data_IF_313089310587
#
_entry.id   IF_313089310587
#
_cell.length_a   1.000
_cell.length_b   1.000
_cell.length_c   1.000
_cell.angle_alpha   90.00
_cell.angle_beta   90.00
_cell.angle_gamma   90.00
#
_symmetry.space_group_name_H-M   'P 1'
#
loop_
_entity.id
_entity.type
_entity.pdbx_description
1 polymer ?
#
# COMPACT_ATOMS: atom_id res chain seq x y z
N UNK A 1 35.69 -25.05 -32.03
CA UNK A 1 33.71 -25.29 -32.00
C UNK A 1 33.68 -26.45 -31.14
N UNK A 2 33.35 -26.65 -29.80
CA UNK A 2 32.48 -27.85 -29.65
C UNK A 2 31.75 -28.11 -30.15
N UNK A 3 32.24 -29.39 -30.06
CA UNK A 3 31.20 -30.62 -31.07
C UNK A 3 30.07 -31.26 -30.16
N UNK A 4 29.14 -31.77 -30.14
CA UNK A 4 28.30 -32.53 -29.87
C UNK A 4 28.57 -33.39 -29.33
N UNK A 5 28.33 -33.60 -28.05
CA UNK A 5 28.75 -35.46 -27.74
C UNK A 5 28.68 -36.61 -28.87
N UNK A 6 27.34 -36.56 -29.50
CA UNK A 6 26.67 -37.32 -30.55
C UNK A 6 27.98 -37.37 -31.33
N UNK A 7 28.04 -35.70 -31.99
CA UNK A 7 29.01 -35.80 -32.97
C UNK A 7 30.77 -36.25 -32.67
N UNK A 8 31.02 -36.19 -31.46
CA UNK A 8 32.41 -36.85 -31.11
C UNK A 8 32.17 -38.34 -31.17
N UNK A 9 30.82 -38.71 -30.65
CA UNK A 9 31.28 -40.08 -30.48
C UNK A 9 30.84 -40.82 -32.29
N UNK A 10 30.27 -40.38 -32.99
CA UNK A 10 30.38 -40.86 -34.23
C UNK A 10 31.70 -40.29 -35.18
N UNK A 11 32.29 -39.76 -34.58
CA UNK A 11 33.49 -39.42 -35.56
C UNK A 11 34.70 -40.62 -34.82
N UNK A 12 34.61 -40.81 -33.35
CA UNK A 12 35.64 -41.39 -33.19
C UNK A 12 35.21 -42.86 -33.37
N UNK A 13 33.45 -43.77 -33.54
CA UNK A 13 33.14 -44.69 -33.92
C UNK A 13 33.45 -45.06 -35.36
N UNK A 14 33.44 -43.83 -35.97
CA UNK A 14 33.83 -44.05 -37.46
C UNK A 14 35.36 -44.67 -37.66
N UNK A 15 36.17 -43.61 -36.56
CA UNK A 15 37.61 -44.10 -37.17
C UNK A 15 38.28 -45.66 -36.35
N UNK A 16 37.21 -46.15 -35.40
CA UNK A 16 37.55 -47.27 -34.75
C UNK A 16 37.39 -48.28 -35.68
N UNK A 17 35.94 -48.28 -36.06
CA UNK A 17 35.33 -49.48 -36.47
C UNK A 17 34.63 -49.22 -37.83
N UNK A 18 35.37 -48.48 -38.86
CA UNK A 18 34.96 -48.10 -40.27
C UNK A 18 33.72 -47.58 -40.32
N UNK A 19 32.47 -47.58 -39.50
CA UNK A 19 31.42 -47.65 -39.76
C UNK A 19 31.08 -46.03 -40.08
N UNK A 20 30.21 -45.75 -40.71
CA UNK A 20 29.12 -44.60 -40.88
C UNK A 20 28.19 -44.63 -40.22
N UNK A 21 28.23 -43.90 -39.19
CA UNK A 21 27.41 -43.68 -38.08
C UNK A 21 26.68 -42.09 -37.85
N UNK A 22 25.67 -41.76 -38.17
CA UNK A 22 25.63 -40.07 -38.20
C UNK A 22 24.93 -39.90 -36.55
N UNK A 23 25.09 -38.42 -36.35
CA UNK A 23 24.70 -37.91 -35.03
C UNK A 23 23.41 -38.24 -34.61
N UNK A 24 22.67 -38.22 -36.06
CA UNK A 24 21.05 -38.17 -35.63
C UNK A 24 20.47 -39.71 -35.15
N UNK A 25 21.16 -41.06 -35.47
CA UNK A 25 21.26 -42.30 -35.46
C UNK A 25 20.95 -42.49 -33.80
N UNK A 26 22.01 -41.49 -33.22
CA UNK A 26 22.06 -42.10 -31.38
C UNK A 26 20.87 -41.15 -31.00
N UNK A 27 19.99 -40.36 -31.79
CA UNK A 27 18.48 -39.99 -30.97
C UNK A 27 17.17 -40.84 -30.72
N UNK A 28 17.97 -42.00 -32.42
CA UNK A 28 17.12 -43.39 -32.36
C UNK A 28 17.26 -44.53 -31.11
N UNK A 29 18.20 -44.22 -30.71
CA UNK A 29 18.72 -45.30 -29.79
C UNK A 29 18.25 -45.21 -28.30
N UNK A 30 16.79 -46.14 -27.71
CA UNK A 30 16.67 -46.24 -26.75
C UNK A 30 17.58 -46.54 -25.72
N UNK A 31 18.20 -45.81 -25.12
CA UNK A 31 19.20 -46.88 -23.40
C UNK A 31 18.89 -47.67 -22.85
N UNK A 32 19.04 -48.76 -22.56
CA UNK A 32 18.75 -49.78 -21.29
C UNK A 32 18.53 -48.65 -20.20
N UNK A 33 17.51 -48.77 -19.17
CA UNK A 33 17.52 -48.15 -18.01
C UNK A 33 18.63 -47.96 -17.23
N UNK A 34 19.33 -48.96 -16.91
CA UNK A 34 20.77 -48.74 -16.02
C UNK A 34 21.50 -48.07 -16.64
N UNK A 35 21.41 -47.64 -17.82
CA UNK A 35 22.30 -46.61 -18.24
C UNK A 35 21.97 -45.33 -18.64
N UNK A 36 20.78 -44.76 -18.32
CA UNK A 36 20.56 -43.70 -17.98
C UNK A 36 20.73 -42.87 -16.42
N UNK A 37 21.22 -41.65 -16.76
CA UNK A 37 21.80 -40.95 -15.65
C UNK A 37 20.36 -40.90 -14.44
N UNK A 38 20.67 -40.77 -13.25
CA UNK A 38 20.00 -40.77 -12.07
C UNK A 38 20.30 -40.03 -10.68
N UNK A 39 19.78 -38.83 -10.49
CA UNK A 39 20.10 -37.85 -9.75
C UNK A 39 19.13 -38.22 -8.19
N UNK A 40 20.20 -38.22 -6.84
CA UNK A 40 19.48 -38.42 -5.93
C UNK A 40 19.92 -36.87 -5.06
N UNK A 41 18.43 -36.36 -4.31
CA UNK A 41 18.87 -35.40 -3.18
C UNK A 41 19.23 -36.21 -2.03
N UNK A 42 19.92 -35.79 -1.12
CA UNK A 42 20.57 -36.33 0.07
C UNK A 42 20.15 -35.60 0.90
N UNK A 43 20.27 -35.63 2.54
CA UNK A 43 20.36 -35.04 3.63
C UNK A 43 21.54 -34.94 4.06
N UNK A 44 22.14 -33.81 4.69
CA UNK A 44 23.39 -33.67 5.83
C UNK A 44 24.09 -35.17 6.05
N UNK A 45 23.38 -36.19 6.39
CA UNK A 45 23.21 -37.24 6.93
C UNK A 45 23.09 -38.37 5.99
N UNK A 46 23.20 -37.85 4.45
CA UNK A 46 23.39 -39.32 3.91
C UNK A 46 22.08 -39.67 3.56
N UNK A 47 21.09 -39.66 4.06
CA UNK A 47 19.46 -40.27 3.79
C UNK A 47 18.74 -39.40 2.62
N UNK A 48 18.54 -40.78 1.40
CA UNK A 48 17.42 -40.13 0.46
C UNK A 48 16.77 -39.53 0.47
N UNK A 49 16.19 -38.00 0.08
CA UNK A 49 15.09 -37.43 0.45
C UNK A 49 14.16 -37.56 -1.02
N UNK A 50 14.73 -37.83 -2.51
CA UNK A 50 13.69 -37.96 -3.47
C UNK A 50 15.14 -38.59 -4.53
N UNK A 51 14.99 -39.10 -5.40
CA UNK A 51 15.34 -39.78 -6.47
C UNK A 51 14.32 -39.51 -7.75
N UNK A 52 15.25 -39.75 -9.22
CA UNK A 52 14.74 -39.23 -10.06
C UNK A 52 15.62 -39.60 -11.47
N UNK A 53 15.01 -39.27 -12.38
CA UNK A 53 15.90 -38.77 -13.76
C UNK A 53 15.63 -37.70 -14.61
N UNK A 54 14.89 -37.04 -13.91
CA UNK A 54 14.68 -35.77 -14.62
C UNK A 54 15.19 -34.71 -13.87
N UNK A 55 16.14 -34.23 -13.70
CA UNK A 55 16.54 -33.60 -12.62
C UNK A 55 16.32 -32.10 -12.48
N UNK A 56 15.85 -30.99 -13.83
CA UNK A 56 15.14 -30.13 -13.43
C UNK A 56 13.76 -30.28 -12.90
N UNK A 57 12.80 -31.50 -13.19
CA UNK A 57 11.73 -31.54 -12.55
C UNK A 57 12.09 -31.92 -10.97
N UNK A 58 13.26 -32.58 -10.20
CA UNK A 58 13.85 -32.60 -8.79
C UNK A 58 14.54 -31.05 -8.69
N UNK A 59 15.11 -30.59 -9.18
CA UNK A 59 15.66 -29.26 -9.09
C UNK A 59 13.86 -28.47 -8.72
N UNK A 60 13.52 -28.26 -9.33
CA UNK A 60 11.64 -27.49 -8.72
C UNK A 60 11.16 -27.73 -7.78
N UNK A 61 11.04 -29.10 -7.71
CA UNK A 61 10.37 -29.39 -6.56
C UNK A 61 11.02 -29.61 -5.13
N UNK A 62 12.55 -29.27 -5.46
CA UNK A 62 13.21 -29.48 -3.88
C UNK A 62 13.56 -27.91 -3.74
N UNK A 63 13.72 -27.17 -4.90
CA UNK A 63 14.00 -25.75 -4.65
C UNK A 63 12.99 -25.09 -3.57
N UNK A 64 12.23 -25.61 -3.62
CA UNK A 64 11.41 -24.72 -2.92
C UNK A 64 11.61 -25.05 -1.05
N UNK A 65 11.62 -26.31 -1.25
CA UNK A 65 11.56 -26.93 0.57
C UNK A 65 13.19 -26.42 0.80
N UNK A 66 14.03 -26.40 0.29
CA UNK A 66 15.48 -25.96 0.25
C UNK A 66 15.23 -24.60 0.80
N UNK A 67 14.71 -23.80 0.30
CA UNK A 67 14.15 -22.45 0.56
C UNK A 67 13.61 -22.23 1.92
N UNK A 68 12.95 -22.79 2.00
CA UNK A 68 11.88 -22.86 3.49
C UNK A 68 12.70 -23.39 4.30
N UNK A 69 13.33 -24.26 4.45
CA UNK A 69 14.30 -24.51 4.90
C UNK A 69 15.53 -23.84 5.40
N UNK A 70 15.59 -23.39 4.77
CA UNK A 70 16.66 -22.26 4.82
C UNK A 70 16.11 -20.99 5.44
N UNK A 71 14.86 -20.55 5.11
CA UNK A 71 14.33 -19.36 5.75
C UNK A 71 14.42 -19.52 6.88
N UNK A 72 13.77 -20.32 7.62
CA UNK A 72 13.25 -20.98 8.57
C UNK A 72 14.54 -21.38 9.55
N UNK A 73 15.48 -21.89 8.97
CA UNK A 73 17.08 -21.61 10.08
C UNK A 73 17.33 -20.25 10.04
N UNK A 74 17.74 -19.34 9.23
CA UNK A 74 18.04 -17.59 9.50
C UNK A 74 16.83 -16.76 9.98
N UNK A 75 15.35 -17.74 10.27
CA UNK A 75 14.72 -17.00 10.72
C UNK A 75 14.49 -17.30 12.46
N UNK A 76 15.34 -18.71 12.66
CA UNK A 76 15.91 -19.01 14.19
C UNK A 76 16.69 -18.18 14.90
N UNK A 77 17.59 -18.07 13.88
CA UNK A 77 18.43 -17.44 13.83
C UNK A 77 18.63 -15.65 13.96
N UNK A 78 17.82 -15.19 13.57
CA UNK A 78 18.18 -13.54 12.90
C UNK A 78 16.45 -12.99 13.77
N UNK A 79 15.62 -13.72 14.12
CA UNK A 79 14.09 -13.62 14.80
C UNK A 79 14.39 -12.91 15.77
N UNK A 80 13.84 -11.54 16.48
CA UNK A 80 13.72 -10.70 17.38
C UNK A 80 12.18 -10.33 17.50
N UNK A 81 11.62 -10.32 18.78
CA UNK A 81 10.24 -10.02 18.94
C UNK A 81 10.29 -9.35 20.08
N UNK A 82 9.18 -8.20 19.79
CA UNK A 82 8.69 -7.99 20.75
C UNK A 82 9.86 -5.95 20.57
N UNK A 83 10.57 -5.62 19.53
CA UNK A 83 10.90 -4.52 19.37
C UNK A 83 9.93 -3.17 19.55
N UNK A 84 10.67 -2.52 20.68
CA UNK A 84 10.26 -1.10 20.97
C UNK A 84 11.15 0.16 20.50
N UNK A 85 12.16 -0.13 19.77
CA UNK A 85 12.49 0.63 19.20
C UNK A 85 13.70 0.43 17.97
N UNK A 86 14.29 0.72 17.43
CA UNK A 86 15.26 0.51 16.75
C UNK A 86 16.73 -0.47 16.97
N UNK A 87 16.32 -0.87 17.65
CA UNK A 87 17.73 -1.72 18.67
C UNK A 87 18.22 -2.50 18.07
N UNK A 88 18.82 -2.45 16.81
CA UNK A 88 19.73 -3.21 15.98
C UNK A 88 20.16 -2.61 15.19
N UNK A 89 21.94 -3.37 15.43
CA UNK A 89 22.91 -2.38 14.48
C UNK A 89 22.61 -1.95 13.18
N UNK A 90 22.29 -3.50 12.71
CA UNK A 90 22.36 -3.85 11.05
C UNK A 90 21.14 -4.96 10.66
N UNK A 91 20.53 -4.40 9.74
CA UNK A 91 19.64 -5.12 9.08
C UNK A 91 20.39 -5.72 7.63
N UNK A 92 21.19 -6.78 7.33
CA UNK A 92 21.27 -6.89 5.64
C UNK A 92 20.03 -6.91 4.93
N UNK A 93 19.93 -6.18 3.63
CA UNK A 93 19.26 -6.72 2.39
C UNK A 93 18.75 -7.67 2.24
N UNK A 94 19.71 -8.98 2.04
CA UNK A 94 19.51 -10.08 2.27
C UNK A 94 20.48 -11.12 2.50
N UNK A 95 20.22 -12.08 3.18
CA UNK A 95 21.82 -12.83 3.61
C UNK A 95 21.35 -14.38 2.62
N UNK A 96 23.28 -14.68 1.91
CA UNK A 96 23.17 -15.80 1.48
C UNK A 96 23.49 -17.67 2.35
N UNK A 97 23.00 -18.90 1.58
CA UNK A 97 23.71 -19.95 2.49
C UNK A 97 25.00 -20.19 1.17
N UNK A 98 25.62 -20.84 1.74
CA UNK A 98 26.60 -21.42 0.90
C UNK A 98 26.33 -21.92 -0.22
N UNK A 99 25.71 -22.96 -0.14
CA UNK A 99 24.68 -23.21 -1.55
C UNK A 99 24.03 -22.34 -2.07
N UNK A 100 23.99 -20.82 -1.95
CA UNK A 100 23.65 -20.11 -2.87
C UNK A 100 22.25 -19.58 -2.73
N UNK A 101 21.46 -20.41 -1.89
CA UNK A 101 19.35 -19.92 -1.30
C UNK A 101 19.78 -18.16 -1.08
N UNK A 102 19.36 -17.76 -1.21
CA UNK A 102 19.12 -16.13 -0.95
C UNK A 102 17.69 -16.44 0.04
N UNK A 103 17.67 -15.45 1.49
CA UNK A 103 16.64 -14.95 1.76
C UNK A 103 16.72 -13.54 2.55
N UNK A 104 15.34 -12.71 2.73
CA UNK A 104 15.40 -11.55 3.14
C UNK A 104 14.54 -11.08 4.49
N UNK A 105 15.74 -10.59 5.48
CA UNK A 105 15.36 -9.84 6.67
C UNK A 105 14.57 -8.96 6.88
N UNK A 106 13.53 -8.63 7.48
CA UNK A 106 12.09 -7.84 7.24
C UNK A 106 12.24 -7.36 8.89
N UNK A 107 11.80 -6.27 8.96
CA UNK A 107 11.06 -5.65 9.72
C UNK A 107 9.42 -5.62 9.54
N UNK A 108 8.67 -6.38 10.92
CA UNK A 108 7.34 -6.67 10.57
C UNK A 108 5.91 -6.18 11.33
N UNK A 109 5.29 -5.16 11.28
CA UNK A 109 4.76 -4.57 12.32
C UNK A 109 3.44 -5.56 13.07
N UNK A 110 3.35 -6.09 13.81
CA UNK A 110 2.64 -6.85 14.63
C UNK A 110 1.43 -5.73 15.42
N UNK A 111 1.22 -4.41 14.84
CA UNK A 111 0.05 -3.97 16.01
C UNK A 111 0.85 -3.12 17.04
N UNK A 112 0.90 -3.71 18.27
CA UNK A 112 1.64 -3.44 19.39
C UNK A 112 3.08 -3.66 19.51
N UNK A 113 3.96 -4.64 18.87
CA UNK A 113 4.95 -4.63 18.36
C UNK A 113 5.78 -4.74 17.42
N UNK A 114 6.94 -4.24 16.90
CA UNK A 114 7.24 -4.66 15.33
C UNK A 114 8.57 -6.47 15.70
N UNK A 115 8.69 -7.16 14.95
CA UNK A 115 9.64 -7.88 14.95
C UNK A 115 10.46 -7.95 13.90
N UNK A 116 11.36 -8.33 13.96
CA UNK A 116 12.67 -8.84 12.75
C UNK A 116 12.28 -10.82 12.40
N UNK A 117 11.58 -10.68 11.22
CA UNK A 117 11.51 -12.16 10.47
C UNK A 117 12.42 -12.21 9.09
N UNK A 118 12.82 -13.38 8.64
CA UNK A 118 13.11 -13.66 7.51
C UNK A 118 12.44 -14.04 6.33
N UNK A 119 12.38 -13.43 4.92
CA UNK A 119 11.06 -14.07 4.06
C UNK A 119 12.25 -14.52 2.77
N UNK A 120 11.27 -15.67 2.30
CA UNK A 120 11.22 -16.22 1.07
C UNK A 120 11.33 -15.20 -0.19
N UNK A 121 10.20 -13.90 -0.16
CA UNK A 121 10.70 -13.34 -1.06
C UNK A 121 10.48 -11.70 -1.71
N UNK A 122 11.44 -11.13 -1.77
CA UNK A 122 12.21 -9.47 -1.51
C UNK A 122 10.95 -8.97 -1.94
N UNK A 123 10.13 -8.73 -2.55
CA UNK A 123 8.85 -8.10 -2.55
C UNK A 123 8.39 -7.59 -1.39
N UNK A 124 8.08 -9.30 -0.80
CA UNK A 124 7.06 -9.41 0.78
C UNK A 124 7.68 -8.85 1.61
N UNK A 125 9.38 -9.31 1.76
CA UNK A 125 10.12 -8.14 2.39
C UNK A 125 10.26 -6.55 2.55
N UNK A 126 10.52 -6.44 1.63
CA UNK A 126 10.35 -4.65 1.42
C UNK A 126 8.86 -3.80 1.66
N UNK A 127 7.95 -4.38 1.32
CA UNK A 127 6.97 -4.37 2.19
C UNK A 127 6.22 -4.21 3.19
N UNK A 128 6.78 -5.21 4.10
CA UNK A 128 7.05 -5.75 5.19
C UNK A 128 7.87 -4.89 6.04
N UNK A 129 9.17 -4.77 5.53
CA UNK A 129 10.19 -3.48 6.15
C UNK A 129 9.95 -2.67 6.26
N UNK A 130 8.96 -1.53 5.31
CA UNK A 130 8.85 -0.18 5.10
C UNK A 130 7.65 -0.25 5.93
N UNK A 131 6.83 -1.65 6.42
CA UNK A 131 5.33 -0.81 7.42
C UNK A 131 6.01 -1.19 8.93
N UNK A 132 7.29 -1.92 8.99
CA UNK A 132 7.50 -1.96 10.44
C UNK A 132 8.58 -0.75 10.90
N UNK A 133 9.45 0.06 9.76
CA UNK A 133 9.75 0.96 9.98
C UNK A 133 9.12 2.25 10.23
N UNK A 134 8.00 2.47 9.91
CA UNK A 134 7.10 2.95 10.03
C UNK A 134 6.58 3.12 11.63
N UNK A 135 5.93 1.50 11.84
CA UNK A 135 5.46 1.84 13.03
C UNK A 135 6.54 2.48 13.93
N UNK A 136 8.16 1.77 14.03
CA UNK A 136 8.69 2.14 14.89
C UNK A 136 8.70 3.66 14.78
N UNK A 137 8.84 4.51 13.41
CA UNK A 137 9.04 5.74 13.38
C UNK A 137 7.97 6.63 14.05
N UNK A 138 6.88 6.35 14.25
CA UNK A 138 5.80 6.39 14.75
C UNK A 138 5.50 6.39 16.27
N UNK A 139 6.18 5.33 17.08
CA UNK A 139 6.57 5.24 18.00
C UNK A 139 7.60 6.36 18.90
N UNK A 140 8.27 5.96 18.32
CA UNK A 140 9.59 7.13 18.56
C UNK A 140 9.39 8.57 18.63
N UNK A 141 7.87 8.67 17.27
CA UNK A 141 7.43 10.49 17.11
C UNK A 141 6.76 10.22 18.73
N UNK A 142 6.33 9.63 19.12
CA UNK A 142 5.16 9.98 19.68
C UNK A 142 5.10 11.01 21.11
N UNK A 143 6.06 11.26 21.27
CA UNK A 143 6.35 12.78 22.31
C UNK A 143 6.11 14.09 20.87
N UNK A 144 6.66 13.72 20.02
CA UNK A 144 6.41 15.07 19.05
C UNK A 144 5.12 15.02 18.35
N UNK A 145 4.74 14.24 18.53
CA UNK A 145 3.48 13.69 17.88
C UNK A 145 2.17 14.51 18.76
N UNK A 146 2.20 14.01 19.88
CA UNK A 146 1.62 14.90 21.29
C UNK A 146 1.81 16.42 21.50
N UNK A 147 3.55 16.74 21.29
CA UNK A 147 3.65 18.21 21.26
C UNK A 147 2.70 18.74 20.01
N UNK A 148 2.91 18.61 18.87
CA UNK A 148 2.41 19.09 18.08
C UNK A 148 0.73 19.35 17.57
N UNK A 149 0.22 18.26 18.28
CA UNK A 149 -1.68 18.24 18.79
C UNK A 149 -1.91 19.47 19.87
N UNK A 150 -0.64 19.81 20.43
CA UNK A 150 -1.51 20.11 21.64
C UNK A 150 -0.87 22.02 21.51
N UNK A 151 0.25 22.14 20.69
CA UNK A 151 0.63 23.27 20.15
C UNK A 151 0.30 24.08 19.10
N UNK A 152 -0.64 23.13 18.26
CA UNK A 152 -1.10 23.30 16.97
C UNK A 152 -2.22 24.94 17.07
N UNK A 153 -2.08 25.93 16.36
CA UNK A 153 -2.50 27.03 16.66
C UNK A 153 -4.00 27.11 16.17
N UNK A 154 -4.49 26.43 16.66
CA UNK A 154 -6.27 26.23 16.59
C UNK A 154 -7.01 27.68 16.70
N UNK A 155 -7.61 28.43 16.16
CA UNK A 155 -8.29 29.44 16.70
C UNK A 155 -9.62 29.48 17.06
N UNK A 156 -9.90 30.14 17.85
CA UNK A 156 -11.46 29.57 18.37
C UNK A 156 -12.51 29.54 17.78
N UNK A 157 -12.78 30.71 16.56
CA UNK A 157 -13.07 30.77 15.66
C UNK A 157 -13.42 29.57 14.98
N UNK A 158 -12.65 28.94 14.24
CA UNK A 158 -12.40 27.58 13.70
C UNK A 158 -12.76 26.84 14.45
N UNK A 159 -12.54 26.52 15.84
CA UNK A 159 -12.91 25.71 16.70
C UNK A 159 -14.63 25.09 16.80
N UNK A 160 -14.94 27.03 16.72
CA UNK A 160 -16.56 26.96 17.12
C UNK A 160 -17.04 26.51 15.45
N UNK A 161 -16.77 26.93 14.27
CA UNK A 161 -17.40 26.52 12.94
C UNK A 161 -17.03 24.86 12.64
N UNK A 162 -15.81 24.00 13.26
CA UNK A 162 -15.83 22.68 13.20
C UNK A 162 -16.96 21.95 14.48
N UNK A 163 -17.29 22.80 15.24
CA UNK A 163 -18.14 21.78 16.41
C UNK A 163 -19.36 20.88 15.87
N UNK A 164 -19.86 21.52 14.63
CA UNK A 164 -20.24 20.63 13.74
C UNK A 164 -19.95 18.76 13.41
N UNK A 165 -18.84 19.13 12.88
CA UNK A 165 -18.39 18.16 12.20
C UNK A 165 -17.94 17.11 13.37
N UNK A 166 -17.39 17.97 14.39
CA UNK A 166 -16.17 17.03 15.77
C UNK A 166 -15.36 18.16 16.73
N UNK A 167 -14.89 17.29 17.79
CA UNK A 167 -14.05 17.98 18.54
C UNK A 167 -12.89 18.99 17.63
N UNK A 168 -12.53 19.91 18.63
CA UNK A 168 -11.02 20.40 18.66
C UNK A 168 -9.60 19.86 18.84
N UNK A 169 -10.17 18.86 19.41
CA UNK A 169 -9.26 17.66 20.47
C UNK A 169 -9.19 16.92 18.68
N UNK A 170 -10.27 15.80 18.19
CA UNK A 170 -9.99 14.89 17.17
C UNK A 170 -9.88 16.14 15.79
N UNK A 171 -9.89 17.48 15.66
CA UNK A 171 -9.32 18.21 14.14
C UNK A 171 -7.85 18.35 14.53
N UNK A 172 -7.35 18.40 15.95
CA UNK A 172 -5.58 18.61 15.92
C UNK A 172 -5.43 17.30 15.52
N UNK A 173 -6.10 16.42 16.41
CA UNK A 173 -5.60 14.49 16.05
C UNK A 173 -5.24 14.47 14.66
N UNK A 174 -6.65 14.86 13.79
CA UNK A 174 -6.23 14.37 12.96
C UNK A 174 -5.16 15.17 11.63
N UNK A 175 -5.29 16.51 11.82
CA UNK A 175 -4.26 17.20 11.13
C UNK A 175 -2.59 16.86 11.32
N UNK A 176 -2.76 16.44 12.42
CA UNK A 176 -1.21 15.90 12.58
C UNK A 176 -0.78 14.53 12.12
N UNK A 177 -1.95 13.78 12.21
CA UNK A 177 -1.52 12.48 11.67
C UNK A 177 -1.53 12.44 10.18
N UNK A 178 -2.47 12.94 9.25
CA UNK A 178 -2.46 13.53 7.73
C UNK A 178 -1.11 14.03 7.61
N UNK A 179 -0.65 15.11 8.56
CA UNK A 179 0.72 15.82 8.09
C UNK A 179 1.70 14.31 8.54
N UNK A 180 2.00 13.51 9.42
CA UNK A 180 2.78 12.49 9.50
C UNK A 180 2.47 11.53 8.42
N UNK A 181 1.28 11.10 8.01
CA UNK A 181 1.33 9.81 7.18
C UNK A 181 1.67 10.61 5.72
N UNK A 182 1.36 11.85 5.35
CA UNK A 182 1.99 12.28 4.23
C UNK A 182 3.80 12.46 3.83
N UNK A 183 4.08 12.85 5.07
CA UNK A 183 5.89 12.96 5.63
C UNK A 183 6.40 11.26 5.23
N UNK A 184 5.75 10.63 6.00
CA UNK A 184 5.84 9.05 5.39
C UNK A 184 5.64 8.95 4.18
N UNK A 185 4.74 8.99 3.68
CA UNK A 185 4.46 8.72 2.10
C UNK A 185 5.61 9.06 1.05
N UNK A 186 5.81 10.51 1.38
CA UNK A 186 6.65 11.13 0.60
C UNK A 186 8.18 10.65 0.60
N UNK A 187 8.50 9.43 1.38
CA UNK A 187 10.01 9.14 1.51
C UNK A 187 10.22 7.52 1.21
N UNK A 188 11.61 6.90 1.09
CA UNK A 188 11.61 5.55 1.17
C UNK A 188 11.97 5.24 2.58
N UNK A 189 11.24 4.61 3.36
CA UNK A 189 11.07 3.70 4.04
C UNK A 189 11.88 2.23 4.59
N UNK A 190 13.49 2.73 4.38
CA UNK A 190 14.30 1.64 4.04
C UNK A 190 15.20 1.65 5.40
N UNK A 191 14.74 1.56 6.47
CA UNK A 191 16.02 2.23 7.34
C UNK A 191 16.46 0.92 7.52
N UNK A 192 17.82 0.25 7.39
CA UNK A 192 18.55 -1.35 7.92
C UNK A 192 19.32 -0.52 9.08
N UNK A 193 19.65 0.88 9.05
CA UNK A 193 20.78 0.69 10.08
C UNK A 193 20.45 1.53 11.38
N UNK A 194 21.04 1.55 12.55
CA UNK A 194 20.33 2.87 13.44
C UNK A 194 20.76 4.43 12.99
N UNK A 195 21.83 4.35 12.22
CA UNK A 195 21.97 5.62 11.59
C UNK A 195 21.27 6.18 10.53
N UNK A 196 20.59 5.63 9.76
CA UNK A 196 19.74 5.54 8.95
C UNK A 196 18.28 5.97 10.10
N UNK A 197 17.78 5.13 10.12
CA UNK A 197 17.04 5.49 11.33
C UNK A 197 16.61 6.66 12.29
N UNK A 198 17.32 7.01 13.04
CA UNK A 198 17.69 7.91 13.77
C UNK A 198 17.90 9.35 12.89
N UNK A 199 18.34 9.27 11.55
CA UNK A 199 18.16 10.25 10.28
C UNK A 199 16.73 10.90 10.31
N UNK A 200 16.20 9.57 9.90
CA UNK A 200 14.95 9.72 9.35
C UNK A 200 13.75 10.29 10.57
N UNK A 201 13.92 9.91 11.30
CA UNK A 201 13.48 10.23 12.81
C UNK A 201 13.56 11.61 13.11
N UNK A 202 15.00 11.88 12.76
CA UNK A 202 15.06 13.45 12.97
C UNK A 202 14.42 14.77 11.86
N UNK A 203 14.84 14.23 11.00
CA UNK A 203 13.95 15.00 9.94
C UNK A 203 12.74 14.51 9.67
N UNK A 204 12.01 14.01 9.85
CA UNK A 204 10.30 13.82 10.48
C UNK A 204 9.91 14.29 10.98
N UNK A 205 10.75 14.62 12.47
CA UNK A 205 10.71 14.94 13.76
C UNK A 205 10.70 16.84 13.85
N UNK A 206 11.53 17.42 13.20
CA UNK A 206 11.56 18.64 12.39
C UNK A 206 10.77 19.22 12.14
N UNK A 207 9.79 18.77 11.27
CA UNK A 207 9.35 18.78 10.12
C UNK A 207 7.52 18.96 10.21
N UNK A 208 7.06 18.05 11.07
CA UNK A 208 6.03 17.85 11.44
C UNK A 208 4.97 18.90 11.97
N UNK A 209 5.79 19.69 12.48
CA UNK A 209 4.30 20.64 12.81
C UNK A 209 4.88 21.22 12.22
N UNK A 210 5.86 22.32 10.99
CA UNK A 210 5.19 23.12 9.92
C UNK A 210 4.03 22.26 9.17
N UNK A 211 4.37 21.09 9.05
CA UNK A 211 3.65 20.19 8.22
C UNK A 211 2.14 20.26 7.82
N UNK A 212 2.07 19.84 10.20
CA UNK A 212 0.53 20.35 10.41
C UNK A 212 -0.28 21.92 10.42
N UNK A 213 0.80 22.57 10.55
CA UNK A 213 0.41 24.21 10.35
C UNK A 213 -0.21 24.47 8.50
N UNK A 214 0.71 23.97 8.10
CA UNK A 214 0.25 23.88 6.83
C UNK A 214 -1.31 23.18 6.41
N UNK A 215 -1.68 22.03 6.69
CA UNK A 215 -2.54 21.55 6.43
C UNK A 215 -3.63 21.88 7.44
N UNK A 216 -3.74 22.79 8.38
CA UNK A 216 -4.29 23.45 9.25
C UNK A 216 -4.80 25.09 8.30
N UNK A 217 -3.99 25.31 7.43
CA UNK A 217 -4.31 26.62 6.53
C UNK A 217 -5.42 25.91 5.57
N UNK A 218 -5.07 24.54 5.31
CA UNK A 218 -6.15 23.88 4.43
C UNK A 218 -7.35 23.49 4.99
N UNK A 219 -7.33 23.30 6.23
CA UNK A 219 -8.65 22.46 6.87
C UNK A 219 -9.72 24.14 7.36
N UNK A 220 -8.97 25.06 7.08
CA UNK A 220 -9.67 26.71 7.64
C UNK A 220 -10.50 26.81 6.65
N UNK A 221 -9.86 26.80 5.70
CA UNK A 221 -10.48 27.18 4.17
C UNK A 221 -11.63 26.31 3.75
N UNK A 222 -11.08 24.98 4.64
CA UNK A 222 -12.68 23.94 4.46
C UNK A 222 -13.98 24.15 4.87
N UNK A 223 -13.05 24.37 6.66
CA UNK A 223 -14.02 24.73 7.56
C UNK A 223 -15.16 26.06 7.08
N UNK A 224 -14.12 27.03 6.75
CA UNK A 224 -14.66 28.76 6.37
C UNK A 224 -16.21 28.31 5.21
N UNK A 225 -15.72 27.15 4.13
CA UNK A 225 -17.04 26.92 3.19
C UNK A 225 -18.04 25.92 3.52
N UNK A 226 -17.47 24.87 4.69
CA UNK A 226 -18.57 24.41 5.29
C UNK A 226 -19.69 25.26 6.13
N UNK A 227 -18.75 26.07 6.80
CA UNK A 227 -19.79 27.00 7.51
C UNK A 227 -20.88 28.42 7.03
N UNK A 228 -19.77 28.53 5.57
CA UNK A 228 -20.72 29.62 4.88
C UNK A 228 -22.35 28.48 4.09
N UNK A 229 -21.83 27.57 3.57
CA UNK A 229 -22.77 26.63 3.24
C UNK A 229 -24.24 25.89 4.63
N UNK A 230 -23.84 25.74 5.30
CA UNK A 230 -24.44 25.20 6.50
C UNK A 230 -26.14 26.40 6.76
N UNK A 231 -26.12 27.59 6.50
CA UNK A 231 -27.48 28.18 6.60
C UNK A 231 -28.47 27.72 5.68
N UNK A 232 -27.83 27.46 4.55
CA UNK A 232 -28.81 26.73 3.29
C UNK A 232 -28.92 25.61 3.24
N UNK A 233 -28.50 24.74 3.38
CA UNK A 233 -29.00 23.52 3.90
C UNK A 233 -30.45 23.20 4.24
N UNK A 234 -30.83 24.07 5.05
CA UNK A 234 -32.22 24.19 5.93
C UNK A 234 -33.36 24.55 4.85
N UNK A 235 -34.22 23.40 4.61
CA UNK A 235 -35.50 24.09 3.61
C UNK A 235 -36.20 24.92 3.86
N UNK A 236 -36.43 26.40 2.93
CA UNK A 236 -37.50 27.45 3.78
C UNK A 236 -38.84 26.74 3.91
N UNK A 237 -39.30 25.71 3.73
CA UNK A 237 -40.50 25.81 4.71
C UNK A 237 -40.37 24.18 4.12
N UNK A 238 -41.25 23.47 5.33
CA UNK A 238 -41.27 22.18 5.40
C UNK A 238 -41.55 21.23 4.71
N UNK A 239 -40.88 20.34 3.97
CA UNK A 239 -41.56 19.80 2.99
C UNK A 239 -41.09 19.93 1.57
N UNK A 240 -40.55 21.23 1.15
CA UNK A 240 -40.13 22.37 0.06
C UNK A 240 -38.63 21.57 -0.41
N UNK A 241 -38.83 20.79 -1.27
CA UNK A 241 -38.08 20.28 -2.43
C UNK A 241 -36.92 19.17 -1.84
N UNK A 242 -37.88 18.56 -1.07
CA UNK A 242 -37.00 17.25 0.33
C UNK A 242 -36.29 16.87 -0.53
N UNK A 243 -36.28 15.84 -1.82
CA UNK A 243 -35.33 15.09 -2.47
C UNK A 243 -33.92 15.93 -2.66
N UNK A 244 -33.83 17.52 -3.13
CA UNK A 244 -32.88 17.61 -3.41
C UNK A 244 -32.22 18.61 -2.14
N UNK A 245 -32.47 18.51 -1.20
CA UNK A 245 -32.06 18.87 0.28
C UNK A 245 -31.52 17.63 0.72
N UNK A 246 -32.35 16.15 0.23
CA UNK A 246 -31.70 15.02 0.86
C UNK A 246 -29.85 14.85 0.04
N UNK A 247 -30.09 14.68 -1.30
CA UNK A 247 -29.16 14.60 -1.74
C UNK A 247 -27.73 15.99 -1.81
N UNK A 248 -28.23 17.25 -1.08
CA UNK A 248 -27.24 18.28 -0.98
C UNK A 248 -26.64 17.72 0.26
N UNK A 249 -27.49 17.05 1.28
CA UNK A 249 -26.94 16.46 2.62
C UNK A 249 -25.77 15.65 2.10
N UNK A 250 -26.99 14.19 1.39
CA UNK A 250 -26.00 13.23 1.01
C UNK A 250 -24.46 13.84 0.63
N UNK A 251 -24.35 14.56 -0.55
CA UNK A 251 -23.15 15.23 -0.83
C UNK A 251 -21.90 15.69 0.28
N UNK A 252 -22.67 16.36 1.05
CA UNK A 252 -21.79 16.88 2.47
C UNK A 252 -21.49 16.05 3.24
N UNK A 253 -22.11 14.21 3.56
CA UNK A 253 -21.70 14.09 4.61
C UNK A 253 -20.76 12.85 3.86
N UNK A 254 -20.97 12.08 2.41
CA UNK A 254 -20.06 12.22 1.78
C UNK A 254 -18.92 12.74 1.91
N UNK A 255 -18.54 14.01 1.58
CA UNK A 255 -17.16 15.03 1.60
C UNK A 255 -16.66 15.20 2.53
N UNK A 256 -17.44 15.34 3.75
CA UNK A 256 -16.68 15.41 4.97
C UNK A 256 -17.42 14.21 5.76
N UNK A 257 -17.03 13.24 5.65
CA UNK A 257 -17.35 11.96 6.23
C UNK A 257 -16.18 11.96 7.56
N UNK A 258 -16.65 11.31 8.95
CA UNK A 258 -15.37 11.48 9.81
C UNK A 258 -14.04 10.74 9.26
N UNK A 259 -13.13 11.98 9.54
CA UNK A 259 -11.78 11.28 9.27
C UNK A 259 -11.35 12.25 7.70
N UNK A 260 -12.38 12.72 7.07
CA UNK A 260 -11.83 12.76 5.80
C UNK A 260 -10.42 13.90 5.71
N UNK A 261 -10.13 14.53 6.43
CA UNK A 261 -9.01 15.52 6.54
C UNK A 261 -8.17 14.61 6.96
N UNK A 262 -7.60 13.41 7.46
CA UNK A 262 -6.77 12.63 7.36
C UNK A 262 -6.80 11.38 6.26
N UNK A 263 -8.00 11.06 5.91
CA UNK A 263 -7.70 9.86 4.84
C UNK A 263 -8.17 10.26 3.47
N UNK A 264 -8.23 11.48 3.03
CA UNK A 264 -8.17 12.18 1.28
C UNK A 264 -6.88 12.73 1.31
N UNK A 265 -6.31 12.47 -0.27
CA UNK A 265 -5.16 12.72 -0.73
C UNK A 265 -5.33 14.24 -0.53
N UNK A 266 -4.04 14.96 -0.39
CA UNK A 266 -3.77 16.65 -0.08
C UNK A 266 -4.42 17.36 -1.45
N UNK A 267 -4.45 17.00 -2.32
CA UNK A 267 -4.58 17.62 -3.79
C UNK A 267 -6.01 17.45 -3.97
N UNK A 268 -6.68 16.40 -3.82
CA UNK A 268 -8.51 16.38 -3.56
C UNK A 268 -8.92 17.51 -2.18
N UNK A 269 -7.90 17.38 -0.91
CA UNK A 269 -8.61 18.21 -0.16
C UNK A 269 -8.57 19.81 -0.72
N UNK A 270 -7.93 20.29 -1.29
CA UNK A 270 -7.81 21.55 -1.89
C UNK A 270 -8.35 21.81 -3.06
N UNK A 271 -9.64 21.10 -3.39
CA UNK A 271 -10.35 21.30 -4.01
C UNK A 271 -11.92 21.31 -3.24
N UNK A 272 -11.81 20.86 -1.94
CA UNK A 272 -13.44 20.68 -1.35
C UNK A 272 -13.69 22.22 -1.00
N UNK A 273 -13.19 23.42 -0.83
CA UNK A 273 -13.97 24.36 -0.23
C UNK A 273 -14.36 25.31 -1.99
N UNK A 274 -13.97 24.81 -3.02
CA UNK A 274 -14.43 24.82 -4.22
C UNK A 274 -16.17 24.21 -4.66
N UNK A 275 -16.15 22.69 -3.66
CA UNK A 275 -17.68 21.73 -3.89
C UNK A 275 -18.05 22.33 -2.74
N UNK A 276 -17.53 22.54 -1.79
CA UNK A 276 -18.67 23.35 -0.52
C UNK A 276 -19.40 24.76 -1.02
N UNK A 277 -18.69 25.55 -1.90
CA UNK A 277 -18.95 26.82 -2.42
C UNK A 277 -20.38 26.35 -3.54
N UNK A 278 -19.58 25.46 -4.58
CA UNK A 278 -20.49 24.98 -5.00
C UNK A 278 -21.80 24.42 -4.78
N UNK A 279 -21.99 23.43 -3.54
CA UNK A 279 -23.41 23.15 -3.28
C UNK A 279 -24.15 24.30 -2.19
N UNK A 280 -23.43 25.16 -2.01
CA UNK A 280 -23.93 26.66 -1.42
C UNK A 280 -24.73 27.64 -2.54
N UNK A 281 -24.32 27.31 -3.75
CA UNK A 281 -24.50 28.46 -5.02
C UNK A 281 -25.93 27.23 -5.41
N UNK A 282 -25.73 26.32 -5.30
CA UNK A 282 -26.74 24.96 -5.52
C UNK A 282 -27.93 25.34 -4.89
N UNK A 283 -27.94 25.29 -3.35
CA UNK A 283 -28.81 25.67 -2.76
C UNK A 283 -29.55 26.79 -2.44
N UNK A 284 -28.99 27.86 -3.07
CA UNK A 284 -29.36 28.99 -3.42
C UNK A 284 -29.99 29.18 -4.48
N UNK A 285 -30.06 28.74 -5.64
CA UNK A 285 -30.70 28.41 -7.05
C UNK A 285 -31.64 27.73 -6.38
N UNK A 286 -31.63 26.47 -5.68
CA UNK A 286 -32.59 25.27 -5.87
C UNK A 286 -34.00 25.82 -4.89
N UNK A 287 -33.66 27.45 -3.97
CA UNK A 287 -34.88 27.68 -3.47
C UNK A 287 -35.55 29.04 -4.35
N UNK A 288 -35.17 28.87 -5.94
CA UNK A 288 -35.60 29.89 -7.06
C UNK A 288 -36.59 28.72 -7.76
N UNK A 289 -35.69 28.19 -8.19
CA UNK A 289 -36.18 27.11 -9.20
C UNK A 289 -36.18 25.29 -9.28
N UNK A 290 -36.71 24.87 -8.56
CA UNK A 290 -36.62 23.49 -7.93
C UNK A 290 -36.67 22.35 -8.93
N UNK A 291 -37.62 22.54 -10.00
CA UNK A 291 -37.63 21.52 -10.82
C UNK A 291 -36.75 21.85 -11.66
N UNK A 292 -35.69 22.81 -12.19
CA UNK A 292 -34.31 22.78 -12.95
C UNK A 292 -33.60 22.24 -12.22
N UNK A 293 -33.48 22.17 -11.04
CA UNK A 293 -32.29 21.55 -9.78
C UNK A 293 -32.75 19.94 -10.14
N UNK A 294 -33.83 19.54 -9.62
CA UNK A 294 -34.17 18.35 -9.92
C UNK A 294 -33.65 17.58 -11.26
N UNK A 295 -34.01 18.16 -12.50
CA UNK A 295 -33.53 17.61 -13.52
C UNK A 295 -31.84 17.29 -13.57
N UNK A 296 -31.02 18.43 -13.02
CA UNK A 296 -29.37 18.42 -13.16
C UNK A 296 -29.31 17.21 -11.97
N UNK A 297 -29.87 17.03 -10.50
CA UNK A 297 -29.68 16.23 -9.71
C UNK A 297 -29.62 14.79 -10.38
N UNK A 298 -31.13 14.52 -11.31
CA UNK A 298 -31.16 13.06 -11.95
C UNK A 298 -30.11 12.88 -12.87
N UNK A 299 -29.58 13.70 -13.58
CA UNK A 299 -28.05 13.33 -14.37
C UNK A 299 -27.41 13.24 -13.94
N UNK A 300 -27.01 13.34 -12.57
CA UNK A 300 -25.70 13.31 -11.32
C UNK A 300 -26.29 12.27 -10.69
N UNK A 301 -27.05 11.84 -10.31
CA UNK A 301 -28.01 10.31 -9.84
C UNK A 301 -27.37 9.18 -10.45
N UNK A 302 -27.36 8.98 -11.82
CA UNK A 302 -27.30 8.14 -12.85
C UNK A 302 -25.88 7.47 -12.12
N UNK A 303 -24.82 8.38 -12.47
CA UNK A 303 -23.26 8.19 -12.01
C UNK A 303 -23.06 7.91 -10.33
N UNK A 304 -23.72 8.75 -9.50
CA UNK A 304 -23.48 8.37 -8.45
C UNK A 304 -23.97 6.79 -7.77
N UNK A 305 -25.51 6.63 -8.39
CA UNK A 305 -25.96 5.02 -7.91
C UNK A 305 -24.70 3.89 -8.81
N UNK A 306 -24.62 4.52 -9.76
CA UNK A 306 -22.95 3.14 -10.23
C UNK A 306 -21.99 3.57 -9.44
N UNK A 307 -21.59 4.41 -9.06
CA UNK A 307 -20.54 4.66 -8.42
C UNK A 307 -20.63 3.48 -6.76
N UNK A 308 -21.92 3.88 -6.07
CA UNK A 308 -22.59 3.15 -4.90
C UNK A 308 -22.66 2.04 -4.68
N UNK A 309 -23.02 1.27 -6.01
CA UNK A 309 -23.08 -0.30 -6.60
C UNK A 309 -21.67 -1.16 -6.89
N UNK A 310 -21.04 0.05 -7.35
CA UNK A 310 -19.54 -0.65 -7.53
C UNK A 310 -18.84 -0.28 -6.45
N UNK A 311 -18.80 0.18 -5.45
CA UNK A 311 -18.20 0.56 -4.01
C UNK A 311 -18.02 -0.85 -2.99
N UNK A 312 -19.23 -1.74 -3.08
CA UNK A 312 -19.43 -2.93 -2.58
C UNK A 312 -19.02 -3.74 -3.35
N UNK A 313 -18.22 -3.74 -4.57
CA UNK A 313 -18.43 -5.16 -5.30
C UNK A 313 -16.38 -5.27 -4.81
N UNK A 314 -16.43 -6.60 -4.91
CA UNK A 314 -15.33 -6.94 -4.98
C UNK A 314 -13.88 -7.25 -5.67
N UNK A 315 -14.67 -7.34 -6.73
CA UNK A 315 -13.72 -6.86 -8.64
C UNK A 315 -13.89 -5.55 -8.73
N UNK A 316 -14.69 -4.86 -8.37
CA UNK A 316 -14.08 -2.96 -8.39
C UNK A 316 -12.49 -3.11 -8.56
N UNK A 317 -11.80 -1.81 -9.40
CA UNK A 317 -10.88 -1.31 -9.76
C UNK A 317 -11.05 0.06 -8.39
N UNK A 318 -9.74 -0.58 -6.83
CA UNK A 318 -10.17 0.89 -6.15
C UNK A 318 -9.86 2.01 -6.45
N UNK A 319 -8.50 2.49 -7.59
CA UNK A 319 -7.97 3.15 -8.19
C UNK A 319 -9.11 4.02 -9.42
N UNK A 320 -9.60 3.18 -9.66
CA UNK A 320 -10.82 3.36 -10.88
C UNK A 320 -11.95 4.24 -10.02
N UNK A 321 -12.35 3.48 -9.03
CA UNK A 321 -13.57 3.89 -8.21
C UNK A 321 -13.03 5.75 -7.37
N UNK A 322 -12.04 5.75 -7.27
CA UNK A 322 -11.48 6.68 -6.89
C UNK A 322 -11.85 8.05 -7.69
N UNK A 323 -10.90 7.67 -8.83
CA UNK A 323 -11.37 8.22 -9.71
C UNK A 323 -12.74 8.84 -10.19
N UNK A 324 -13.62 7.89 -9.91
CA UNK A 324 -14.62 8.45 -10.39
C UNK A 324 -15.53 9.09 -9.63
N UNK A 325 -15.44 8.70 -8.01
CA UNK A 325 -16.01 9.40 -7.01
C UNK A 325 -15.52 10.89 -7.55
N UNK A 326 -14.01 11.65 -7.83
CA UNK A 326 -13.75 12.56 -7.87
C UNK A 326 -14.30 13.36 -9.42
N UNK A 327 -14.47 12.43 -10.39
CA UNK A 327 -15.52 13.26 -11.35
C UNK A 327 -16.68 12.93 -11.48
N UNK A 328 -17.52 12.59 -10.39
CA UNK A 328 -18.86 13.29 -9.63
C UNK A 328 -18.89 14.67 -8.95
N UNK A 329 -17.96 14.58 -8.66
CA UNK A 329 -18.05 16.04 -7.19
C UNK A 329 -17.56 17.26 -8.46
N UNK A 330 -16.97 16.74 -9.71
CA UNK A 330 -16.31 17.57 -10.66
C UNK A 330 -17.90 18.33 -11.53
N UNK A 331 -18.50 16.80 -12.03
CA UNK A 331 -20.12 17.04 -12.80
C UNK A 331 -20.75 17.77 -11.87
N UNK A 332 -20.76 17.59 -10.61
CA UNK A 332 -21.72 18.65 -9.55
C UNK A 332 -21.75 20.01 -9.65
N UNK A 333 -20.44 20.52 -9.66
CA UNK A 333 -19.84 21.59 -9.87
C UNK A 333 -20.13 22.38 -11.18
N UNK A 334 -19.59 21.72 -12.56
CA UNK A 334 -20.50 21.93 -13.60
C UNK A 334 -21.78 22.47 -14.02
N UNK A 335 -22.83 21.37 -13.28
CA UNK A 335 -24.01 21.63 -13.31
C UNK A 335 -25.18 22.97 -12.76
#
# INVERSE_FOLDING_TARGET
RERSLAEALAHYLRKVTGVEISAADFSVVELPTHLLMRFSVEDENGKKLAEGRDLAAIQKAWASAAREAFSQRADAELTREDLSGFDIEDIPVSIRSPEGLVAWPALVDLGESVALRVFENADDACEEHRRGVERLLRRALSDKIKHARRQLPLANITALKWAALGSAETLRADLVEAALAERLQARELDARTRTSFENLKSQLGSELFAAAVERLKLAEAIIEAHAELMPWLEPPLLGFATANYEDLLEQRDELLSPGFLRDTDPQRLTHYPRYLRGMRLRAERLRQDPARDQARMLNVHTYWREYLKRRGSRDADPAALEELRWLIEELRVSV
#
